data_IF_133723417432
#
_entry.id   IF_133723417432
#
_cell.length_a   1.000
_cell.length_b   1.000
_cell.length_c   1.000
_cell.angle_alpha   90.00
_cell.angle_beta   90.00
_cell.angle_gamma   90.00
#
_symmetry.space_group_name_H-M   'P 1'
#
loop_
_entity.id
_entity.type
_entity.pdbx_description
1 polymer ?
#
# COMPACT_ATOMS: atom_id res chain seq x y z
N UNK A 1 -0.11 7.16 11.37
CA UNK A 1 -0.80 6.87 9.91
C UNK A 1 -0.18 5.23 9.30
N UNK A 2 -0.87 4.18 9.54
CA UNK A 2 0.07 2.82 9.19
C UNK A 2 -0.47 2.99 7.74
N UNK A 3 0.98 3.16 7.27
CA UNK A 3 0.76 3.01 5.46
C UNK A 3 -0.02 2.15 4.90
N UNK A 4 0.88 0.30 5.79
CA UNK A 4 0.27 -0.79 5.09
C UNK A 4 -1.15 -1.12 5.32
N UNK A 5 -2.04 -0.45 6.34
CA UNK A 5 -3.29 -0.76 6.65
C UNK A 5 -4.12 0.54 5.20
N UNK A 6 -3.26 1.32 4.85
CA UNK A 6 -4.14 2.15 4.13
C UNK A 6 -4.38 1.26 2.44
N UNK A 7 -2.71 0.64 2.01
CA UNK A 7 -2.59 -0.15 1.58
C UNK A 7 -3.32 -1.42 1.44
N UNK A 8 -3.98 -1.89 2.51
CA UNK A 8 -4.98 -3.35 2.46
C UNK A 8 -6.12 -2.61 1.86
N UNK A 9 -6.73 -1.32 2.79
CA UNK A 9 -7.87 -0.86 2.03
C UNK A 9 -7.98 -0.60 0.75
N UNK A 10 -7.03 0.38 -0.17
CA UNK A 10 -6.86 0.42 -1.81
C UNK A 10 -7.11 -1.24 -2.01
N UNK A 11 -6.52 -2.07 -1.74
CA UNK A 11 -6.68 -3.29 -2.26
C UNK A 11 -7.96 -3.67 -2.16
N UNK A 12 -8.21 -3.58 -1.00
CA UNK A 12 -9.72 -4.37 -0.74
C UNK A 12 -11.03 -3.41 -1.29
N UNK A 13 -10.54 -2.46 -1.92
CA UNK A 13 -11.75 -1.21 -2.48
C UNK A 13 -11.71 -1.72 -4.26
N UNK A 14 -10.61 -2.00 -4.64
CA UNK A 14 -10.39 -2.59 -5.64
C UNK A 14 -10.36 -4.45 -6.25
N UNK A 15 -10.64 -5.24 -4.61
CA UNK A 15 -10.90 -6.57 -4.71
C UNK A 15 -10.14 -7.30 -4.62
N UNK A 16 -8.54 -7.04 -4.50
CA UNK A 16 -7.59 -7.53 -4.65
C UNK A 16 -7.14 -7.86 -3.11
N UNK A 17 -6.18 -9.07 -3.00
CA UNK A 17 -5.63 -9.35 -1.95
C UNK A 17 -4.15 -8.80 -1.90
N UNK A 18 -3.71 -8.00 -0.48
CA UNK A 18 -2.37 -8.05 -0.13
C UNK A 18 -1.48 -8.88 -1.22
N UNK A 19 -1.94 -10.52 -1.13
CA UNK A 19 -1.04 -11.14 -2.12
C UNK A 19 -0.42 -10.42 -3.44
N UNK A 20 -1.61 -10.46 -4.46
CA UNK A 20 -1.99 -10.10 -5.65
C UNK A 20 -1.71 -8.99 -5.68
N UNK A 21 -1.71 -7.57 -4.89
CA UNK A 21 -1.18 -6.12 -4.67
C UNK A 21 0.48 -6.51 -4.59
N UNK A 22 0.46 -7.06 -3.70
CA UNK A 22 2.43 -7.15 -3.74
C UNK A 22 3.11 -7.51 -5.10
N UNK A 23 2.31 -9.23 -5.72
CA UNK A 23 2.81 -9.00 -7.36
C UNK A 23 2.92 -8.17 -8.23
N UNK A 24 1.30 -7.12 -8.12
CA UNK A 24 1.15 -5.93 -8.85
C UNK A 24 2.09 -4.91 -8.62
N UNK A 25 2.67 -4.65 -7.28
CA UNK A 25 4.19 -4.14 -7.14
C UNK A 25 5.11 -4.29 -7.04
N UNK A 26 5.54 -4.98 -7.56
CA UNK A 26 6.77 -5.82 -7.47
C UNK A 26 7.32 -6.02 -6.01
N UNK A 27 6.43 -6.27 -5.02
CA UNK A 27 6.90 -6.66 -3.42
C UNK A 27 7.05 -7.88 -3.38
N UNK A 28 8.11 -7.83 -2.60
CA UNK A 28 8.14 -9.40 -2.17
C UNK A 28 7.03 -9.79 -0.60
N UNK A 29 6.50 -11.01 -0.54
CA UNK A 29 5.21 -11.03 0.30
C UNK A 29 5.72 -11.11 0.99
N UNK A 30 7.25 -11.61 1.86
CA UNK A 30 7.63 -11.20 3.24
C UNK A 30 7.68 -10.05 3.71
N UNK A 31 7.75 -8.61 2.58
CA UNK A 31 8.05 -6.90 3.25
C UNK A 31 6.64 -6.88 4.25
N UNK A 32 5.67 -7.09 2.96
CA UNK A 32 3.81 -6.80 3.15
C UNK A 32 3.20 -8.07 4.23
N UNK A 33 4.11 -8.69 4.40
CA UNK A 33 3.38 -9.78 5.34
C UNK A 33 4.39 -8.85 6.84
N UNK A 34 6.06 -8.84 6.80
CA UNK A 34 6.18 -7.82 8.45
C UNK A 34 5.96 -6.83 8.16
N UNK A 35 5.53 -5.91 7.25
CA UNK A 35 5.07 -4.51 7.51
C UNK A 35 3.78 -4.71 8.31
N UNK A 36 2.49 -5.61 7.94
CA UNK A 36 1.70 -5.92 8.66
C UNK A 36 1.05 -6.62 9.78
N UNK A 37 2.52 -7.52 9.97
CA UNK A 37 2.26 -8.48 11.49
C UNK A 37 3.00 -7.19 12.32
N UNK A 38 3.90 -6.17 11.58
CA UNK A 38 4.83 -5.54 12.65
C UNK A 38 3.84 -4.30 12.64
N UNK A 39 2.96 -3.87 12.29
CA UNK A 39 2.36 -2.57 12.22
C UNK A 39 3.30 -1.69 11.59
N UNK A 40 4.17 -2.02 10.79
CA UNK A 40 5.18 -1.01 10.65
C UNK A 40 5.20 -0.41 9.14
N UNK A 41 5.39 0.62 9.35
CA UNK A 41 5.65 1.98 7.82
C UNK A 41 6.39 1.37 7.07
N UNK A 42 5.88 1.22 5.80
CA UNK A 42 6.54 0.89 4.34
C UNK A 42 7.22 2.17 4.10
N UNK A 43 8.54 2.10 3.64
CA UNK A 43 9.23 3.09 2.87
C UNK A 43 8.84 4.11 1.84
N UNK A 44 9.03 4.89 2.12
CA UNK A 44 8.45 5.75 0.93
C UNK A 44 8.96 5.12 -0.73
N UNK A 45 10.03 4.56 -1.15
CA UNK A 45 10.17 3.46 -1.88
C UNK A 45 9.37 2.27 -2.20
N UNK A 46 8.44 1.90 -1.64
CA UNK A 46 7.79 0.52 -1.39
C UNK A 46 6.25 1.36 -1.79
N UNK A 47 6.14 2.34 -1.24
CA UNK A 47 4.78 3.18 -1.31
C UNK A 47 4.29 3.74 -2.95
N UNK A 48 5.65 4.47 -3.25
CA UNK A 48 5.60 4.85 -4.47
C UNK A 48 5.52 3.47 -5.63
N UNK A 49 5.92 2.63 -5.40
CA UNK A 49 6.13 1.27 -6.23
C UNK A 49 4.46 0.83 -6.00
N UNK A 50 4.00 0.90 -4.71
CA UNK A 50 2.24 0.74 -4.94
C UNK A 50 1.84 1.97 -5.55
N UNK A 51 2.24 2.99 -5.76
CA UNK A 51 1.11 3.77 -6.22
C UNK A 51 1.28 3.92 -8.01
N UNK A 52 2.47 3.45 -7.98
CA UNK A 52 2.57 3.49 -9.73
C UNK A 52 1.77 2.35 -9.90
N UNK A 53 1.90 1.03 -9.29
CA UNK A 53 1.20 0.11 -9.96
C UNK A 53 -0.03 -0.02 -9.73
N UNK A 54 -0.84 0.67 -8.58
CA UNK A 54 -1.96 1.37 -8.80
C UNK A 54 -2.35 2.33 -9.77
N UNK A 55 -1.60 3.02 -10.40
CA UNK A 55 -2.05 4.17 -10.76
C UNK A 55 -2.47 5.48 -10.12
N UNK A 56 -1.69 5.61 -8.85
CA UNK A 56 -2.62 6.64 -8.38
C UNK A 56 -1.03 7.74 -7.80
N UNK A 57 -1.40 8.92 -7.30
CA UNK A 57 -0.33 9.19 -7.04
C UNK A 57 0.36 9.38 -5.28
N UNK A 58 1.00 9.10 -5.13
CA UNK A 58 1.72 9.46 -3.56
C UNK A 58 0.85 10.59 -2.40
N UNK A 59 0.18 11.14 -3.70
CA UNK A 59 -0.64 12.19 -2.89
C UNK A 59 -1.79 11.97 -2.38
N UNK A 60 -2.47 11.17 -3.20
CA UNK A 60 -4.11 10.44 -3.38
C UNK A 60 -4.05 9.41 -1.80
N UNK A 61 -2.52 8.57 -2.44
CA UNK A 61 -2.54 7.73 -1.17
C UNK A 61 -2.24 8.48 0.05
N UNK A 62 -1.69 9.21 0.25
CA UNK A 62 -1.77 9.87 1.92
C UNK A 62 -2.75 11.29 1.88
N UNK A 63 -3.79 11.37 0.92
CA UNK A 63 -4.67 12.43 1.20
C UNK A 63 -5.51 12.20 1.42
N UNK A 64 -5.97 10.86 1.52
CA UNK A 64 -7.62 10.40 2.16
C UNK A 64 -7.42 10.73 3.66
N UNK A 65 -6.53 11.54 4.36
CA UNK A 65 -6.57 12.23 5.55
C UNK A 65 -6.92 13.74 5.53
N UNK A 66 -7.43 14.28 3.89
CA UNK A 66 -7.76 15.60 4.14
C UNK A 66 -9.02 15.71 3.89
N UNK A 67 -10.24 15.67 4.35
CA UNK A 67 -11.37 16.60 3.89
C UNK A 67 -11.23 17.71 2.89
N UNK A 68 -11.87 18.04 1.93
CA UNK A 68 -11.68 19.11 1.71
C UNK A 68 -12.90 19.82 1.76
#
# INVERSE_FOLDING_TARGET
MNTISRVQELADERGLTLCQLSKICDLSEATIRTAKKRGNQLSVDTIERICEALDISLSDFFAETLPK
#
